data_IF_694987948360
#
_entry.id   IF_694987948360
#
_cell.length_a   1.000
_cell.length_b   1.000
_cell.length_c   1.000
_cell.angle_alpha   90.00
_cell.angle_beta   90.00
_cell.angle_gamma   90.00
#
_symmetry.space_group_name_H-M   'P 1'
#
loop_
_entity.id
_entity.type
_entity.pdbx_description
1 polymer ?
#
# COMPACT_ATOMS: atom_id res chain seq x y z
N UNK A 1 -14.29 5.79 16.60
CA UNK A 1 -13.28 5.29 15.91
C UNK A 1 -12.07 4.95 16.59
N UNK A 2 -11.41 6.13 16.93
CA UNK A 2 -10.13 6.68 17.73
C UNK A 2 -9.31 5.43 18.43
N UNK A 3 -10.56 5.52 19.98
CA UNK A 3 -9.62 4.44 20.58
C UNK A 3 -10.13 3.02 20.71
N UNK A 4 -10.59 2.52 19.18
CA UNK A 4 -10.85 1.24 18.88
C UNK A 4 -9.28 0.91 17.97
N UNK A 5 -8.70 1.76 17.72
CA UNK A 5 -7.08 1.78 16.39
C UNK A 5 -6.21 1.97 17.55
N UNK A 6 -6.59 2.87 18.18
CA UNK A 6 -5.21 2.41 19.51
C UNK A 6 -5.63 1.29 20.20
N UNK A 7 -6.34 0.47 19.75
CA UNK A 7 -6.27 -0.84 20.83
C UNK A 7 -5.24 -1.79 19.65
N UNK A 8 -5.87 -1.38 17.82
CA UNK A 8 -5.26 -2.15 17.11
C UNK A 8 -3.71 -1.99 16.74
N UNK A 9 -3.25 -0.73 17.37
CA UNK A 9 -1.45 -0.15 16.80
C UNK A 9 -0.55 -1.48 17.18
N UNK A 10 -0.55 -2.26 18.22
CA UNK A 10 0.56 -3.23 18.20
C UNK A 10 0.11 -4.23 17.58
N UNK A 11 -0.79 -4.63 17.31
CA UNK A 11 -1.25 -6.14 16.46
C UNK A 11 -1.54 -5.59 15.09
N UNK A 12 -1.88 -4.73 14.76
CA UNK A 12 -1.64 -4.59 13.04
C UNK A 12 0.06 -4.39 13.11
N UNK A 13 0.84 -3.45 13.56
CA UNK A 13 2.24 -2.96 13.48
C UNK A 13 3.04 -4.73 13.85
N UNK A 14 2.79 -5.58 14.59
CA UNK A 14 3.26 -6.65 14.63
C UNK A 14 2.82 -7.54 13.01
N UNK A 15 1.66 -7.28 12.82
CA UNK A 15 0.94 -8.08 11.61
C UNK A 15 1.75 -7.39 10.39
N UNK A 16 1.78 -6.24 10.37
CA UNK A 16 2.57 -5.81 9.26
C UNK A 16 3.90 -5.82 8.98
N UNK A 17 4.78 -6.00 10.05
CA UNK A 17 6.45 -6.46 9.91
C UNK A 17 6.31 -8.04 9.68
N UNK A 18 5.88 -8.48 10.49
CA UNK A 18 5.60 -10.02 10.21
C UNK A 18 5.04 -10.07 8.90
N UNK A 19 4.37 -10.00 8.55
CA UNK A 19 4.19 -10.08 6.69
C UNK A 19 4.92 -9.87 5.98
N UNK A 20 5.26 -8.80 6.03
CA UNK A 20 6.53 -8.13 5.30
C UNK A 20 7.99 -9.19 5.16
N UNK A 21 8.42 -9.39 6.70
CA UNK A 21 9.50 -10.37 6.90
C UNK A 21 9.19 -11.65 6.41
N UNK A 22 8.18 -12.24 6.08
CA UNK A 22 7.94 -13.72 6.04
C UNK A 22 7.65 -13.82 4.50
N UNK A 23 6.86 -12.75 3.76
CA UNK A 23 7.03 -12.40 2.15
C UNK A 23 8.64 -12.42 1.54
N UNK A 24 9.18 -11.76 2.38
CA UNK A 24 10.90 -11.15 1.86
C UNK A 24 11.43 -12.30 1.72
N UNK A 25 11.30 -13.63 2.83
CA UNK A 25 11.79 -15.01 2.89
C UNK A 25 12.12 -15.84 1.36
N UNK A 26 11.04 -15.53 0.88
CA UNK A 26 10.96 -16.22 -0.36
C UNK A 26 11.35 -14.97 -1.78
N UNK A 27 10.80 -14.44 -1.72
CA UNK A 27 11.20 -13.23 -2.33
C UNK A 27 12.71 -12.25 -1.68
N UNK A 28 13.72 -13.11 -2.16
CA UNK A 28 15.33 -11.81 -1.60
C UNK A 28 15.52 -12.03 -2.84
N UNK A 29 15.57 -12.22 -3.38
CA UNK A 29 15.78 -11.96 -5.32
C UNK A 29 15.36 -10.46 -5.90
N UNK A 30 14.10 -10.62 -5.46
CA UNK A 30 13.60 -9.33 -6.17
C UNK A 30 13.86 -8.12 -5.49
N UNK A 31 13.43 -7.25 -6.28
CA UNK A 31 13.98 -5.96 -5.96
C UNK A 31 11.98 -4.97 -6.15
N UNK A 32 11.68 -4.16 -5.25
CA UNK A 32 10.40 -3.97 -5.11
C UNK A 32 10.86 -2.11 -5.28
N UNK A 33 9.22 -1.44 -5.92
CA UNK A 33 9.44 -0.31 -6.38
C UNK A 33 8.30 0.51 -6.02
N UNK A 34 7.36 0.10 -5.43
CA UNK A 34 6.18 0.01 -4.26
C UNK A 34 6.01 -1.05 -3.55
N UNK A 35 5.10 -0.52 -2.39
CA UNK A 35 5.03 -1.15 -1.22
C UNK A 35 3.14 -0.28 -0.90
N UNK A 36 1.69 -0.87 -0.80
CA UNK A 36 0.64 -0.41 -1.00
C UNK A 36 -0.03 -1.16 0.50
N UNK A 37 -1.01 -0.05 0.81
CA UNK A 37 -2.24 -0.59 1.57
C UNK A 37 -3.26 -0.18 1.05
N UNK A 38 -3.54 -1.58 0.06
CA UNK A 38 -4.64 -1.23 -0.47
C UNK A 38 -6.10 -1.75 -0.07
N UNK A 39 -6.73 -0.53 0.53
CA UNK A 39 -7.38 -0.76 1.43
C UNK A 39 -9.35 -0.80 1.11
N UNK A 40 -10.12 -1.92 1.07
CA UNK A 40 -11.76 -2.31 1.38
C UNK A 40 -12.18 -1.66 2.44
N UNK A 41 -12.44 -1.07 2.83
CA UNK A 41 -12.78 -0.44 4.64
C UNK A 41 -14.08 -0.35 4.34
N UNK A 42 -15.01 0.25 3.46
CA UNK A 42 -16.24 0.20 3.46
C UNK A 42 -17.21 -0.92 2.51
N UNK A 43 -16.22 -1.89 1.97
CA UNK A 43 -17.09 -3.09 1.59
C UNK A 43 -16.85 -4.35 2.59
N UNK A 44 -15.85 -4.49 3.02
CA UNK A 44 -14.67 -5.75 4.11
C UNK A 44 -14.39 -5.35 4.93
N UNK A 45 -14.13 -3.85 5.63
CA UNK A 45 -13.24 -3.83 6.60
C UNK A 45 -11.78 -4.24 6.23
N UNK A 46 -11.22 -4.92 5.13
CA UNK A 46 -9.68 -5.18 4.29
C UNK A 46 -8.92 -4.01 4.52
N UNK A 47 -7.68 -5.02 4.47
CA UNK A 47 -6.28 -4.40 4.49
C UNK A 47 -5.49 -5.01 3.61
N UNK A 48 -4.91 -4.84 2.33
CA UNK A 48 -4.31 -5.59 1.83
C UNK A 48 -2.77 -5.26 1.62
N UNK A 49 -1.76 -6.04 1.83
CA UNK A 49 -0.64 -5.69 1.79
C UNK A 49 0.11 -6.10 0.48
N UNK A 50 0.55 -5.12 -0.53
CA UNK A 50 0.85 -5.10 -1.91
C UNK A 50 2.52 -4.53 -2.28
N UNK A 51 2.97 -5.62 -2.95
CA UNK A 51 4.70 -5.34 -3.33
C UNK A 51 3.57 -5.39 -4.86
N UNK A 52 5.10 -4.30 -5.33
CA UNK A 52 5.69 -4.12 -6.87
C UNK A 52 6.49 -4.36 -6.83
N UNK A 53 6.64 -5.20 -8.12
CA UNK A 53 8.92 -5.12 -8.94
C UNK A 53 8.55 -4.47 -10.15
N UNK A 54 9.80 -4.25 -10.81
CA UNK A 54 10.09 -3.32 -11.92
C UNK A 54 9.77 -4.88 -13.15
N UNK A 55 9.94 -5.94 -12.68
CA UNK A 55 9.53 -6.61 -13.92
C UNK A 55 8.05 -7.29 -13.88
N UNK A 56 7.38 -7.73 -12.68
CA UNK A 56 5.97 -7.82 -12.57
C UNK A 56 5.06 -6.46 -13.24
N UNK A 57 5.45 -5.26 -12.73
CA UNK A 57 5.36 -3.67 -13.91
C UNK A 57 5.64 -3.96 -14.95
N UNK A 58 6.23 -4.64 -15.33
CA UNK A 58 6.81 -4.56 -16.98
C UNK A 58 5.75 -5.79 -17.93
N UNK A 59 5.23 -7.11 -16.93
CA UNK A 59 4.46 -7.60 -17.11
C UNK A 59 3.08 -6.96 -17.24
N UNK A 60 2.47 -5.97 -16.11
CA UNK A 60 1.17 -5.57 -16.45
C UNK A 60 1.10 -4.30 -17.21
N UNK A 61 2.59 -3.77 -17.86
CA UNK A 61 2.96 -2.59 -18.82
C UNK A 61 2.35 -3.22 -20.28
N UNK A 62 3.06 -4.70 -21.13
CA UNK A 62 2.56 -5.38 -21.75
C UNK A 62 1.69 -5.75 -21.99
N UNK A 63 0.80 -6.38 -20.93
CA UNK A 63 -0.88 -6.78 -21.05
C UNK A 63 -1.73 -5.35 -21.57
N UNK A 64 -1.58 -4.37 -20.66
CA UNK A 64 -2.59 -3.16 -20.85
C UNK A 64 -2.16 -2.56 -22.37
N UNK A 65 -0.77 -2.49 -22.91
CA UNK A 65 -0.41 -2.02 -23.92
C UNK A 65 -0.70 -2.98 -25.46
N UNK A 66 -0.91 -4.26 -25.16
CA UNK A 66 -1.38 -5.25 -25.87
C UNK A 66 -2.87 -5.01 -26.35
N UNK A 67 -3.10 -4.56 -25.48
CA UNK A 67 -4.83 -3.98 -25.43
C UNK A 67 -5.45 -2.42 -25.93
N UNK A 68 -4.26 -1.79 -26.15
CA UNK A 68 -4.59 -0.63 -26.45
C UNK A 68 -4.04 0.71 -25.78
N UNK A 69 -4.10 0.54 -24.67
CA UNK A 69 -3.64 1.31 -23.53
C UNK A 69 -2.23 2.30 -24.01
N UNK A 70 -2.26 3.55 -23.83
CA UNK A 70 -1.31 4.72 -24.18
C UNK A 70 -0.82 4.60 -22.90
N UNK A 71 0.22 5.26 -23.34
CA UNK A 71 1.46 5.13 -22.33
C UNK A 71 1.38 5.88 -21.32
N UNK A 72 0.16 7.02 -21.36
CA UNK A 72 -0.22 8.11 -20.51
C UNK A 72 -1.10 7.57 -19.38
N UNK A 73 -2.08 6.35 -20.14
CA UNK A 73 -2.60 5.86 -18.89
C UNK A 73 -1.90 4.54 -18.30
N UNK A 74 -1.31 3.74 -18.94
CA UNK A 74 0.00 3.06 -18.40
C UNK A 74 1.19 4.01 -17.33
N UNK A 75 1.30 5.19 -17.40
CA UNK A 75 2.27 6.05 -16.03
C UNK A 75 1.30 5.85 -15.11
N UNK A 76 -0.01 6.44 -15.24
CA UNK A 76 -1.12 6.19 -14.50
C UNK A 76 -1.45 5.49 -13.43
N UNK A 77 -1.06 4.10 -13.99
CA UNK A 77 -1.42 2.46 -13.48
C UNK A 77 -0.42 2.39 -12.41
N UNK A 78 0.63 2.97 -12.71
CA UNK A 78 2.02 1.96 -12.21
C UNK A 78 1.81 1.99 -10.76
N UNK A 79 1.14 2.87 -9.79
CA UNK A 79 1.32 2.97 -8.68
C UNK A 79 -0.18 3.05 -8.29
N UNK A 80 -1.23 2.92 -8.98
CA UNK A 80 -2.51 2.30 -8.85
C UNK A 80 -2.73 0.59 -8.49
N UNK A 81 -2.61 -0.37 -7.21
CA UNK A 81 -2.77 -1.08 -6.97
C UNK A 81 -3.74 -2.10 -7.17
N UNK A 82 -5.38 -1.16 -7.76
CA UNK A 82 -5.94 -1.84 -8.30
C UNK A 82 -6.01 -2.24 -9.76
N UNK A 83 -5.10 -2.03 -10.48
CA UNK A 83 -4.48 -1.87 -11.45
C UNK A 83 -3.35 -3.18 -11.63
N UNK A 84 -2.60 -3.53 -10.03
CA UNK A 84 -2.39 -5.03 -10.45
C UNK A 84 -2.26 -6.11 -10.36
N UNK A 85 -1.41 -7.33 -10.68
CA UNK A 85 -2.27 -8.61 -10.47
C UNK A 85 -2.42 -9.07 -8.62
N UNK A 86 -3.17 -10.14 -8.52
CA UNK A 86 -3.65 -10.49 -7.29
C UNK A 86 -2.30 -11.38 -7.07
N UNK A 87 -0.92 -11.67 -7.82
CA UNK A 87 0.35 -12.26 -7.58
C UNK A 87 0.93 -11.01 -6.38
N UNK A 88 0.69 -9.33 -6.65
CA UNK A 88 0.93 -8.62 -6.22
C UNK A 88 0.68 -8.36 -4.31
N UNK A 89 -0.38 -8.73 -4.46
CA UNK A 89 -0.69 -8.84 -2.93
C UNK A 89 -0.70 -10.31 -2.13
N UNK A 90 0.31 -10.15 -1.03
CA UNK A 90 0.95 -11.30 -0.04
C UNK A 90 0.02 -11.43 0.82
N UNK A 91 -0.46 -10.55 1.69
CA UNK A 91 -0.91 -10.34 2.90
C UNK A 91 -2.47 -9.50 2.50
N UNK A 92 -3.25 -10.05 3.55
CA UNK A 92 -4.40 -8.98 4.12
C UNK A 92 -5.07 -9.62 5.20
N UNK A 93 -5.82 -8.38 5.98
CA UNK A 93 -6.04 -8.47 7.63
C UNK A 93 -7.41 -7.29 7.08
N UNK A 94 -8.35 -8.26 8.31
CA UNK A 94 -9.35 -7.93 8.24
C UNK A 94 -9.23 -7.12 9.57
N UNK A 95 -9.31 -5.70 9.69
CA UNK A 95 -9.40 -5.07 10.97
C UNK A 95 -10.66 -5.07 11.30
N UNK A 96 -11.36 -5.01 10.70
CA UNK A 96 -12.84 -4.88 11.21
C UNK A 96 -13.69 -6.52 11.33
N UNK A 97 -14.99 -6.59 12.08
CA UNK A 97 -15.53 -7.87 11.93
C UNK A 97 -16.59 -7.21 10.92
N UNK A 98 -16.97 -5.78 10.47
CA UNK A 98 -17.99 -5.52 10.18
C UNK A 98 -17.20 -4.24 8.78
N UNK A 99 -18.10 -3.90 7.98
CA UNK A 99 -17.94 -2.66 7.07
C UNK A 99 -18.02 -1.36 7.56
N UNK A 100 -17.20 -0.01 7.67
CA UNK A 100 -17.10 1.27 8.27
C UNK A 100 -18.18 2.14 7.19
N UNK A 101 -19.51 2.83 7.34
CA UNK A 101 -20.27 3.20 6.48
C UNK A 101 -19.67 4.99 6.22
N UNK A 102 -19.00 5.19 7.81
CA UNK A 102 -19.44 6.51 8.35
C UNK A 102 -17.66 7.18 7.35
N UNK A 103 -17.91 7.93 5.81
CA UNK A 103 -16.91 9.13 5.87
C UNK A 103 -15.40 9.38 6.60
N UNK A 104 -15.80 9.94 7.75
CA UNK A 104 -15.13 10.19 8.64
C UNK A 104 -14.32 9.55 9.26
N UNK A 105 -14.84 8.23 9.40
CA UNK A 105 -14.05 6.85 10.30
C UNK A 105 -13.16 6.64 9.25
N UNK A 106 -13.48 6.23 8.26
CA UNK A 106 -12.57 5.43 6.70
C UNK A 106 -11.61 6.58 7.00
N UNK A 107 -11.88 7.94 6.30
CA UNK A 107 -10.73 8.86 6.79
C UNK A 107 -9.98 8.55 7.76
N UNK A 108 -10.24 8.75 8.86
CA UNK A 108 -9.46 8.52 10.12
C UNK A 108 -8.63 6.94 10.65
N UNK A 109 -9.36 6.06 9.70
CA UNK A 109 -8.59 4.57 9.52
C UNK A 109 -7.22 5.15 8.39
N UNK A 110 -7.34 5.82 7.12
CA UNK A 110 -6.41 5.90 6.83
C UNK A 110 -5.73 6.94 6.86
N UNK A 111 -5.88 7.82 7.75
CA UNK A 111 -4.77 8.31 8.25
C UNK A 111 -4.29 7.88 9.61
N UNK A 112 -4.75 6.82 10.46
CA UNK A 112 -3.96 6.47 11.22
C UNK A 112 -3.28 5.03 10.60
N UNK A 113 -3.53 4.56 9.20
CA UNK A 113 -2.46 3.65 8.01
C UNK A 113 -1.49 4.18 8.06
N UNK A 114 -1.53 5.61 7.66
CA UNK A 114 -0.73 6.65 6.80
C UNK A 114 0.54 6.60 7.79
N UNK A 115 0.10 7.02 9.33
CA UNK A 115 1.17 6.63 10.44
C UNK A 115 1.53 5.51 10.82
N UNK A 116 1.00 4.19 10.67
CA UNK A 116 1.52 2.81 10.80
C UNK A 116 2.99 3.01 9.83
N UNK A 117 2.54 3.33 8.57
CA UNK A 117 3.68 3.38 7.30
C UNK A 117 4.99 4.16 7.64
N UNK A 118 4.37 5.54 8.00
CA UNK A 118 5.85 5.83 8.50
C UNK A 118 6.46 5.45 10.12
N UNK A 119 6.20 4.45 11.33
CA UNK A 119 6.47 3.71 11.70
C UNK A 119 7.12 3.10 11.23
N UNK A 120 6.31 2.18 10.21
CA UNK A 120 7.20 0.93 9.51
C UNK A 120 9.12 1.71 8.96
N UNK A 121 8.74 3.19 8.22
CA UNK A 121 9.96 3.24 7.91
C UNK A 121 11.12 3.80 8.72
N UNK A 122 10.89 3.49 10.14
CA UNK A 122 11.87 3.39 11.49
C UNK A 122 12.41 2.08 11.56
N UNK A 123 12.02 1.03 10.94
CA UNK A 123 12.01 -0.65 11.96
C UNK A 123 12.62 -1.07 10.71
N UNK A 124 13.67 -2.39 11.44
CA UNK A 124 14.49 -2.91 10.79
C UNK A 124 14.14 -3.82 9.39
N UNK A 125 12.69 -4.00 9.54
CA UNK A 125 12.11 -5.06 8.50
C UNK A 125 11.89 -3.67 7.65
N UNK A 126 11.21 -2.29 7.55
CA UNK A 126 11.55 -1.27 6.19
C UNK A 126 13.05 -1.69 5.59
N UNK A 127 14.08 -1.83 6.68
CA UNK A 127 15.87 -1.54 5.96
C UNK A 127 15.96 -2.96 4.95
N UNK A 128 15.22 -3.58 5.48
CA UNK A 128 15.32 -5.41 5.06
C UNK A 128 14.67 -5.68 3.51
N UNK A 129 14.09 -4.80 3.10
CA UNK A 129 12.88 -4.73 1.82
C UNK A 129 13.97 -4.29 0.73
N UNK A 130 14.32 -5.38 -0.46
CA UNK A 130 15.17 -4.83 -1.50
C UNK A 130 14.19 -3.59 -1.96
N UNK A 131 14.76 -2.51 -2.02
CA UNK A 131 13.61 -1.15 -2.54
C UNK A 131 15.08 -0.46 -3.78
N UNK A 132 13.92 -0.02 -4.47
CA UNK A 132 15.12 0.57 -5.95
C UNK A 132 15.30 2.22 -5.25
N UNK A 133 15.88 3.19 -6.07
CA UNK A 133 16.06 4.44 -5.74
C UNK A 133 14.87 5.05 -5.90
N UNK A 134 13.54 4.60 -6.39
CA UNK A 134 12.59 5.42 -6.09
C UNK A 134 11.64 4.99 -5.58
N UNK A 135 11.79 4.12 -5.01
CA UNK A 135 10.76 3.23 -4.18
C UNK A 135 9.63 4.04 -3.51
N UNK A 136 8.36 3.72 -3.59
CA UNK A 136 7.39 4.48 -3.36
C UNK A 136 6.19 3.79 -2.23
N UNK A 137 5.90 4.46 -1.21
CA UNK A 137 4.66 4.08 0.19
C UNK A 137 3.49 4.53 -0.71
N UNK A 138 2.43 3.91 -0.24
CA UNK A 138 0.86 4.00 -0.17
C UNK A 138 0.28 3.74 0.23
N UNK A 139 -0.81 4.51 0.86
CA UNK A 139 -2.01 4.20 1.41
C UNK A 139 -3.32 4.78 1.17
N UNK A 140 -4.30 4.11 0.88
CA UNK A 140 -5.24 4.48 0.22
C UNK A 140 -6.59 3.10 -0.02
N UNK A 141 -8.02 4.05 0.21
CA UNK A 141 -8.77 3.43 -0.48
C UNK A 141 -9.14 2.55 -1.91
N UNK A 142 -9.71 1.29 -2.16
CA UNK A 142 -9.72 0.89 -3.47
C UNK A 142 -10.59 1.91 -4.30
N UNK A 143 -11.23 2.96 -4.01
CA UNK A 143 -11.77 4.18 -4.67
C UNK A 143 -11.54 4.76 -5.02
N UNK A 144 -10.13 5.62 -3.95
CA UNK A 144 -9.10 6.24 -4.61
C UNK A 144 -8.01 6.17 -4.87
N UNK A 145 -7.26 7.08 -5.14
CA UNK A 145 -5.97 7.62 -6.66
C UNK A 145 -5.25 7.67 -5.65
N UNK A 146 -3.36 7.17 -6.11
CA UNK A 146 -2.23 7.52 -5.64
C UNK A 146 -2.49 9.00 -5.10
N UNK A 147 -2.57 10.16 -5.61
CA UNK A 147 -2.65 11.40 -5.08
C UNK A 147 -3.21 11.45 -3.85
N UNK A 148 -4.61 11.05 -3.81
CA UNK A 148 -5.18 10.96 -2.26
C UNK A 148 -4.08 10.23 -1.43
N UNK A 149 -3.65 9.26 -1.37
CA UNK A 149 -2.61 8.72 -0.74
C UNK A 149 -1.39 9.90 -0.34
N UNK A 150 -0.99 10.23 -1.37
CA UNK A 150 0.25 11.30 -1.72
C UNK A 150 -0.36 12.55 -0.67
N UNK A 151 -1.59 12.99 -0.82
CA UNK A 151 -1.82 14.38 -0.23
C UNK A 151 -1.70 14.43 1.16
N UNK A 152 -2.76 13.09 2.10
CA UNK A 152 -2.49 12.31 3.08
C UNK A 152 -1.52 12.39 3.61
N UNK A 153 -0.37 11.83 3.23
CA UNK A 153 0.73 11.87 3.63
C UNK A 153 1.46 13.34 3.97
N UNK A 154 1.60 14.39 2.73
CA UNK A 154 2.17 15.33 2.99
C UNK A 154 0.86 16.35 4.20
N UNK A 155 0.15 15.79 4.69
CA UNK A 155 -0.40 16.74 5.88
C UNK A 155 0.77 15.82 7.14
N UNK A 156 1.03 14.96 7.28
CA UNK A 156 2.11 14.27 7.76
C UNK A 156 3.86 14.83 7.58
N UNK A 157 4.48 14.89 6.47
CA UNK A 157 5.60 15.16 6.00
C UNK A 157 5.72 15.04 4.50
N UNK A 158 6.78 15.46 4.41
CA UNK A 158 7.11 16.22 2.77
C UNK A 158 8.32 15.20 2.47
N UNK A 159 8.47 13.26 2.53
CA UNK A 159 9.20 12.36 2.45
C UNK A 159 9.03 12.26 0.62
N UNK A 160 10.02 12.02 0.14
CA UNK A 160 10.55 11.26 -1.24
C UNK A 160 9.25 10.24 -1.43
N UNK A 161 9.74 9.51 -0.61
CA UNK A 161 9.34 8.01 -0.27
C UNK A 161 7.31 8.02 -0.89
N UNK A 162 6.62 9.19 -0.29
CA UNK A 162 5.34 9.44 -1.06
C UNK A 162 4.69 9.90 -1.65
N UNK A 163 5.80 10.56 -2.52
CA UNK A 163 5.78 11.65 -3.63
C UNK A 163 5.81 10.99 -5.10
N UNK A 164 4.57 10.55 -5.64
CA UNK A 164 4.11 10.55 -6.93
C UNK A 164 4.32 11.50 -7.54
N UNK A 165 5.43 11.34 -8.80
CA UNK A 165 5.73 12.90 -10.18
C UNK A 165 4.84 12.15 -11.21
#
# INVERSE_FOLDING_TARGET
>A
MEHFLEKQQEYFFNFLTDSIDNFLLDHSDETFYAFALDCNIYEEGEINLCFNTVDLWQETTNYYASRGHSNIQLEEMKYNSSDWDENQRFASLHLFDDWVEDEQDIEMVLEWLCQQIILLTDSETFERIPKTEDFKLLVYDHDETPSDSQERFEKIGMSELFQIE
#
